data_IF_218788314171
#
_entry.id   IF_218788314171
#
_cell.length_a   1.000
_cell.length_b   1.000
_cell.length_c   1.000
_cell.angle_alpha   90.00
_cell.angle_beta   90.00
_cell.angle_gamma   90.00
#
_symmetry.space_group_name_H-M   'P 1'
#
loop_
_entity.id
_entity.type
_entity.pdbx_description
1 polymer ?
#
# COMPACT_ATOMS: atom_id res chain seq x y z
N UNK A 1 -2.80 22.35 -5.41
CA UNK A 1 -1.14 23.00 -5.04
C UNK A 1 -1.13 23.24 -3.43
N UNK A 2 0.03 23.53 -2.99
CA UNK A 2 0.60 23.47 -2.13
C UNK A 2 1.39 25.08 -1.74
N UNK A 3 1.40 25.45 -0.33
CA UNK A 3 2.15 26.90 -0.43
C UNK A 3 3.84 26.41 -0.49
N UNK A 4 4.41 27.63 -1.03
CA UNK A 4 5.53 27.30 -1.44
C UNK A 4 6.51 28.02 -0.23
N UNK A 5 5.85 29.13 0.56
CA UNK A 5 6.19 29.88 1.42
C UNK A 5 5.11 30.24 2.76
N UNK A 6 5.94 30.90 4.06
CA UNK A 6 4.66 31.22 4.87
C UNK A 6 5.57 30.80 6.41
N UNK A 7 4.73 31.45 7.32
CA UNK A 7 5.44 31.07 8.59
C UNK A 7 4.34 30.35 9.41
N UNK A 8 4.73 29.02 10.31
CA UNK A 8 3.52 28.28 10.75
C UNK A 8 2.60 29.35 11.74
N UNK A 9 1.35 28.99 11.76
CA UNK A 9 0.62 29.23 12.42
C UNK A 9 0.65 29.31 13.68
N UNK A 10 0.23 30.54 14.71
CA UNK A 10 0.38 29.70 15.94
C UNK A 10 -0.47 28.76 16.60
N UNK A 11 -1.65 28.85 16.42
CA UNK A 11 -2.20 27.46 16.78
C UNK A 11 -2.20 26.70 15.33
N UNK A 12 -1.37 25.69 15.29
CA UNK A 12 -1.25 24.57 13.94
C UNK A 12 -1.90 23.21 14.74
N UNK A 13 -1.15 22.02 14.25
CA UNK A 13 -1.64 21.03 14.65
C UNK A 13 -0.93 20.27 15.90
N UNK A 14 -0.61 21.33 16.67
CA UNK A 14 0.34 21.30 18.15
C UNK A 14 -0.73 20.40 19.36
N UNK A 15 -1.93 20.48 18.78
CA UNK A 15 -2.78 19.86 20.41
C UNK A 15 -3.47 18.10 19.91
N UNK A 16 -3.28 17.94 18.47
CA UNK A 16 -3.81 16.96 17.72
C UNK A 16 -5.41 16.64 18.04
N UNK A 17 -5.84 17.37 18.62
CA UNK A 17 -7.34 17.65 19.19
C UNK A 17 -8.03 17.25 17.54
N UNK A 18 -7.63 17.58 16.91
CA UNK A 18 -8.34 17.53 15.36
C UNK A 18 -9.15 16.06 15.05
N UNK A 19 -8.43 15.27 14.82
CA UNK A 19 -8.87 13.47 14.62
C UNK A 19 -10.30 13.23 15.71
N UNK A 20 -11.29 13.38 14.77
CA UNK A 20 -12.50 12.71 15.11
C UNK A 20 -13.32 13.66 16.20
N UNK A 21 -12.97 15.11 16.21
CA UNK A 21 -13.15 16.53 16.78
C UNK A 21 -14.70 17.00 16.29
N UNK A 22 -15.50 18.14 16.29
CA UNK A 22 -16.38 18.79 15.47
C UNK A 22 -16.50 19.10 14.53
N UNK A 23 -17.18 18.49 12.87
CA UNK A 23 -17.20 18.60 11.84
C UNK A 23 -17.42 20.83 11.51
N UNK A 24 -16.94 21.69 11.15
CA UNK A 24 -17.33 22.79 11.03
C UNK A 24 -18.66 22.76 10.26
N UNK A 25 -20.01 23.93 10.45
CA UNK A 25 -21.29 23.35 9.90
C UNK A 25 -21.10 23.44 8.28
N UNK A 26 -20.29 24.42 7.66
CA UNK A 26 -20.24 24.59 6.03
C UNK A 26 -19.37 23.66 5.67
N UNK A 27 -18.59 22.67 6.35
CA UNK A 27 -17.50 21.57 6.20
C UNK A 27 -18.86 20.53 5.77
N UNK A 28 -19.87 20.25 6.56
CA UNK A 28 -20.60 19.52 7.00
C UNK A 28 -21.95 19.32 5.94
N UNK A 29 -21.80 20.66 5.24
CA UNK A 29 -23.07 20.47 4.49
C UNK A 29 -22.41 20.46 2.76
N UNK A 30 -20.92 20.69 3.19
CA UNK A 30 -20.15 20.13 1.39
C UNK A 30 -20.01 18.98 1.31
N UNK A 31 -19.78 18.28 2.44
CA UNK A 31 -20.01 16.55 2.67
C UNK A 31 -20.94 15.88 2.35
N UNK A 32 -22.23 16.50 2.88
CA UNK A 32 -23.61 15.88 2.52
C UNK A 32 -23.99 16.00 1.27
N UNK A 33 -23.74 16.99 0.27
CA UNK A 33 -24.11 17.08 -1.35
C UNK A 33 -23.23 16.40 -1.90
N UNK A 34 -21.72 16.35 -1.77
CA UNK A 34 -20.79 15.43 -1.89
C UNK A 34 -21.01 14.13 -1.82
N UNK A 35 -21.47 13.44 -0.91
CA UNK A 35 -21.80 12.10 -0.56
C UNK A 35 -23.61 11.85 -1.34
N UNK A 36 -24.00 12.77 -1.77
CA UNK A 36 -25.65 12.75 -2.30
C UNK A 36 -24.93 12.89 -3.62
N UNK A 37 -24.34 12.94 -4.34
CA UNK A 37 -24.08 12.93 -5.69
C UNK A 37 -23.02 11.97 -6.32
N UNK A 38 -22.14 11.58 -4.83
CA UNK A 38 -21.14 10.37 -5.37
C UNK A 38 -22.23 9.21 -5.39
N UNK A 39 -23.06 9.24 -4.48
CA UNK A 39 -24.54 8.20 -4.26
C UNK A 39 -25.04 7.96 -5.85
N UNK A 40 -25.65 9.04 -6.08
CA UNK A 40 -26.52 9.12 -7.90
C UNK A 40 -25.66 8.29 -8.97
N UNK A 41 -24.10 7.99 -8.49
CA UNK A 41 -22.86 7.99 -9.78
C UNK A 41 -22.65 6.77 -9.17
N UNK A 42 -23.41 6.02 -7.92
CA UNK A 42 -22.98 4.75 -7.53
C UNK A 42 -21.70 4.38 -6.74
N UNK A 43 -21.39 5.28 -6.28
CA UNK A 43 -20.02 5.01 -5.30
C UNK A 43 -21.01 4.95 -4.26
N UNK A 44 -20.11 4.02 -3.57
CA UNK A 44 -20.60 3.43 -2.22
C UNK A 44 -20.46 4.10 -1.08
N UNK A 45 -20.13 5.90 -0.84
CA UNK A 45 -19.39 6.23 0.03
C UNK A 45 -19.75 5.85 1.63
N UNK A 46 -19.11 5.64 2.60
CA UNK A 46 -19.55 4.87 3.63
C UNK A 46 -18.98 5.59 5.01
N UNK A 47 -17.83 6.07 5.13
CA UNK A 47 -17.27 6.86 6.49
C UNK A 47 -16.76 8.34 5.88
N UNK A 48 -17.09 9.47 6.52
CA UNK A 48 -16.74 10.69 6.25
C UNK A 48 -16.32 11.16 7.60
N UNK A 49 -15.05 11.72 8.13
CA UNK A 49 -14.36 12.20 9.22
C UNK A 49 -13.57 13.23 8.96
N UNK A 50 -13.20 14.42 10.01
CA UNK A 50 -12.00 14.97 10.15
C UNK A 50 -10.75 13.81 10.23
N UNK A 51 -9.77 14.70 9.69
CA UNK A 51 -7.98 14.01 10.19
C UNK A 51 -7.61 14.62 11.29
N UNK A 52 -5.92 14.41 11.21
CA UNK A 52 -5.50 14.83 12.49
C UNK A 52 -4.85 16.29 12.09
N UNK A 53 -4.72 17.14 10.87
CA UNK A 53 -4.82 18.41 10.71
C UNK A 53 -5.85 19.46 10.52
N UNK A 54 -5.26 20.58 10.70
CA UNK A 54 -6.45 21.24 10.05
C UNK A 54 -6.86 21.84 9.06
N UNK A 55 -8.28 21.31 8.96
CA UNK A 55 -9.49 21.50 7.81
C UNK A 55 -8.74 20.03 6.74
N UNK A 56 -7.96 18.70 7.25
CA UNK A 56 -8.29 17.96 6.62
C UNK A 56 -9.42 16.66 7.22
N UNK A 57 -9.48 16.43 6.00
CA UNK A 57 -10.93 15.03 5.92
C UNK A 57 -10.56 13.91 5.12
N UNK A 58 -11.39 12.77 5.88
CA UNK A 58 -11.05 11.68 5.09
C UNK A 58 -12.88 11.63 4.33
N UNK A 59 -12.70 10.27 3.53
CA UNK A 59 -14.00 10.07 3.01
C UNK A 59 -13.58 8.73 2.60
N UNK A 60 -14.31 7.80 2.74
CA UNK A 60 -13.92 5.88 2.36
C UNK A 60 -15.21 5.27 1.99
N UNK A 61 -15.22 5.15 0.29
CA UNK A 61 -16.27 3.78 -0.08
C UNK A 61 -16.39 2.60 0.87
N UNK A 62 -16.77 1.70 0.32
CA UNK A 62 -17.09 0.42 0.56
C UNK A 62 -15.87 -0.25 -0.50
N UNK A 63 -15.48 -1.21 -0.26
CA UNK A 63 -14.76 -1.86 -1.20
C UNK A 63 -14.90 -2.20 -2.49
N UNK A 64 -14.91 -2.43 -3.74
CA UNK A 64 -15.12 -2.68 -4.76
C UNK A 64 -14.26 -3.65 -5.73
N UNK A 65 -14.58 -4.07 -6.77
CA UNK A 65 -13.55 -4.82 -7.90
C UNK A 65 -12.61 -3.81 -8.39
N UNK A 66 -11.10 -3.80 -8.20
CA UNK A 66 -10.57 -3.28 -8.36
C UNK A 66 -10.47 -2.36 -9.74
N UNK A 67 -10.69 -2.44 -10.82
CA UNK A 67 -10.92 -1.48 -11.96
C UNK A 67 -12.30 -0.37 -11.59
N UNK A 68 -13.18 -1.26 -11.30
CA UNK A 68 -14.31 -0.08 -10.57
C UNK A 68 -14.05 1.20 -9.84
N UNK A 69 -13.20 0.33 -8.45
CA UNK A 69 -13.26 1.20 -7.30
C UNK A 69 -11.79 2.16 -8.09
N UNK A 70 -11.00 2.19 -9.30
CA UNK A 70 -10.07 2.92 -9.57
C UNK A 70 -11.09 3.82 -10.39
N UNK A 71 -11.96 3.68 -10.85
CA UNK A 71 -12.80 5.20 -11.99
C UNK A 71 -13.56 5.34 -10.61
N UNK A 72 -14.35 4.79 -10.03
CA UNK A 72 -14.82 5.58 -8.51
C UNK A 72 -14.34 6.93 -8.15
N UNK A 73 -12.72 5.94 -7.69
CA UNK A 73 -11.82 7.05 -7.02
C UNK A 73 -11.62 8.76 -8.11
N UNK A 74 -11.46 8.32 -9.42
CA UNK A 74 -11.32 9.35 -10.23
C UNK A 74 -12.34 10.14 -10.18
N UNK A 75 -14.02 9.45 -10.40
CA UNK A 75 -14.57 10.71 -10.66
C UNK A 75 -15.00 10.94 -8.66
N UNK A 76 -14.82 10.72 -8.21
CA UNK A 76 -14.87 11.01 -6.45
C UNK A 76 -13.98 12.67 -6.35
N UNK A 77 -12.28 12.47 -7.10
CA UNK A 77 -11.96 13.40 -7.17
C UNK A 77 -12.32 14.61 -7.71
N UNK A 78 -13.33 13.95 -8.83
CA UNK A 78 -13.56 15.18 -9.74
C UNK A 78 -14.65 15.97 -9.44
N UNK A 79 -15.59 15.01 -8.80
CA UNK A 79 -16.93 15.94 -7.60
C UNK A 79 -16.67 16.57 -6.75
N UNK A 80 -15.65 15.95 -5.77
CA UNK A 80 -14.79 16.91 -4.99
C UNK A 80 -14.47 18.06 -5.31
N UNK A 81 -14.12 18.56 -6.45
CA UNK A 81 -13.57 19.74 -6.91
C UNK A 81 -14.95 20.48 -7.51
N UNK A 82 -15.89 19.59 -8.44
CA UNK A 82 -16.89 20.50 -8.69
C UNK A 82 -18.13 20.91 -7.54
N UNK A 83 -18.20 20.33 -6.15
CA UNK A 83 -19.29 20.31 -5.10
C UNK A 83 -18.54 21.12 -4.34
N UNK A 84 -16.92 21.33 -4.10
CA UNK A 84 -16.32 22.45 -3.65
C UNK A 84 -16.59 23.77 -3.56
N UNK A 85 -16.79 24.16 -5.06
CA UNK A 85 -16.85 25.33 -5.50
C UNK A 85 -18.45 26.18 -5.10
N UNK A 86 -19.18 25.26 -5.39
CA UNK A 86 -21.19 25.32 -4.80
C UNK A 86 -21.06 25.58 -3.41
N UNK A 87 -20.34 25.22 -2.70
CA UNK A 87 -19.95 25.53 -1.49
C UNK A 87 -18.91 26.52 -0.86
N UNK A 88 -18.05 27.23 -2.34
CA UNK A 88 -17.48 28.44 -2.02
C UNK A 88 -15.76 28.03 -1.09
N UNK A 89 -15.90 26.59 -1.39
CA UNK A 89 -14.22 25.87 -1.35
C UNK A 89 -13.65 26.23 -2.21
N UNK A 90 -12.33 25.55 -2.00
CA UNK A 90 -11.22 24.59 -2.39
C UNK A 90 -10.70 23.84 -2.14
N UNK A 91 -10.86 22.42 -2.68
CA UNK A 91 -10.15 21.55 -2.15
C UNK A 91 -8.96 21.22 -2.72
N UNK A 92 -8.20 21.03 -1.88
CA UNK A 92 -6.54 20.23 -2.11
C UNK A 92 -5.98 18.88 -2.07
N UNK A 93 -5.68 18.71 -2.83
CA UNK A 93 -5.46 17.04 -3.11
C UNK A 93 -3.87 17.08 -3.23
N UNK A 94 -2.99 17.96 -3.34
CA UNK A 94 -1.75 18.02 -2.93
C UNK A 94 -1.50 17.01 -1.92
N UNK A 95 -0.63 16.53 -1.81
CA UNK A 95 0.35 15.38 -0.94
C UNK A 95 0.63 15.99 0.48
N UNK A 96 1.00 17.24 0.49
CA UNK A 96 1.19 18.09 1.63
C UNK A 96 1.21 19.96 1.20
N UNK A 97 -0.27 20.09 1.32
CA UNK A 97 -0.65 21.14 0.85
C UNK A 97 0.33 22.63 2.01
N UNK A 98 0.55 22.25 2.91
CA UNK A 98 0.70 23.30 4.40
C UNK A 98 1.73 22.47 4.90
N UNK A 99 3.00 22.70 4.64
CA UNK A 99 4.52 22.71 5.74
C UNK A 99 4.09 22.59 7.53
N UNK A 100 4.81 21.57 8.02
CA UNK A 100 4.44 21.18 9.34
C UNK A 100 3.40 20.89 9.93
N UNK A 101 2.32 20.46 8.93
CA UNK A 101 1.33 19.63 9.37
C UNK A 101 1.45 18.43 9.02
N UNK A 102 0.33 17.32 9.20
CA UNK A 102 0.11 16.14 8.97
C UNK A 102 -0.11 15.88 6.84
N UNK A 103 0.48 15.04 6.31
CA UNK A 103 0.01 15.36 5.01
C UNK A 103 -1.50 14.44 4.79
N UNK A 104 -1.74 14.12 3.29
CA UNK A 104 -2.49 14.00 3.05
C UNK A 104 -2.13 12.58 2.31
N UNK A 105 -2.80 11.37 2.33
CA UNK A 105 -2.80 9.92 1.42
C UNK A 105 -4.30 9.73 0.73
N UNK A 106 -3.75 8.42 0.14
CA UNK A 106 -4.90 7.66 -0.46
C UNK A 106 -4.45 6.27 0.02
N UNK A 107 -4.76 6.00 0.97
CA UNK A 107 -4.60 4.05 1.51
C UNK A 107 -5.26 2.88 0.01
N UNK A 108 -4.85 2.44 -0.21
CA UNK A 108 -5.52 1.63 -0.92
C UNK A 108 -5.48 0.21 -0.11
N UNK A 109 -6.28 -0.36 0.41
CA UNK A 109 -6.76 -1.12 0.80
C UNK A 109 -7.50 -2.86 -0.29
N UNK A 110 -5.98 -3.11 0.01
CA UNK A 110 -5.88 -4.21 -1.21
C UNK A 110 -6.13 -5.98 -0.61
N UNK A 111 -7.33 -6.68 -1.08
CA UNK A 111 -7.57 -8.27 -0.95
C UNK A 111 -7.47 -8.79 -2.36
N UNK A 112 -7.55 -10.50 -2.07
CA UNK A 112 -8.06 -11.00 -3.60
C UNK A 112 -8.86 -11.91 -2.63
N UNK A 113 -10.58 -12.31 -3.64
CA UNK A 113 -11.33 -13.40 -3.31
C UNK A 113 -11.68 -14.33 -4.31
N UNK A 114 -11.99 -15.17 -4.65
CA UNK A 114 -12.49 -15.91 -5.75
C UNK A 114 -14.07 -15.72 -6.02
N UNK A 115 -13.98 -16.23 -7.53
CA UNK A 115 -15.45 -15.82 -8.10
C UNK A 115 -16.54 -16.54 -7.11
N UNK A 116 -16.08 -17.71 -6.49
CA UNK A 116 -16.66 -18.21 -5.19
C UNK A 116 -17.13 -18.22 -3.92
N UNK A 117 -16.89 -16.55 -3.73
CA UNK A 117 -16.83 -15.85 -2.63
C UNK A 117 -15.86 -16.11 -1.39
N UNK A 118 -14.69 -16.65 -2.07
CA UNK A 118 -13.77 -17.14 -0.72
C UNK A 118 -12.61 -16.18 -0.50
N UNK A 119 -12.20 -15.59 0.37
CA UNK A 119 -11.45 -14.49 1.00
C UNK A 119 -10.15 -15.24 1.00
N UNK A 120 -8.91 -14.93 0.08
CA UNK A 120 -8.05 -15.27 0.18
C UNK A 120 -6.65 -14.73 1.22
N UNK A 121 -6.96 -13.41 1.62
CA UNK A 121 -5.83 -12.78 2.67
C UNK A 121 -6.77 -12.55 4.11
N UNK A 122 -7.61 -13.96 4.32
CA UNK A 122 -8.05 -14.13 5.92
C UNK A 122 -7.94 -15.23 6.23
N UNK A 123 -7.95 -15.81 7.99
CA UNK A 123 -7.86 -16.69 8.18
C UNK A 123 -8.93 -17.88 8.55
N UNK A 124 -8.45 -19.06 7.91
CA UNK A 124 -10.19 -19.92 7.91
C UNK A 124 -10.06 -20.36 9.19
N UNK A 125 -11.36 -21.48 9.96
CA UNK A 125 -11.39 -21.97 10.65
C UNK A 125 -10.91 -23.54 10.50
N UNK A 126 -10.25 -24.03 9.24
CA UNK A 126 -9.97 -25.51 9.17
C UNK A 126 -8.18 -25.23 8.54
N UNK A 127 -7.48 -26.24 9.04
CA UNK A 127 -6.15 -26.64 9.10
C UNK A 127 -5.60 -26.04 7.19
N UNK A 128 -6.60 -26.63 6.44
CA UNK A 128 -6.43 -26.54 5.16
C UNK A 128 -6.96 -24.82 4.00
N UNK A 129 -7.57 -24.15 5.03
CA UNK A 129 -8.33 -22.73 5.10
C UNK A 129 -7.14 -21.69 5.41
N UNK A 130 -6.36 -22.26 6.64
CA UNK A 130 -5.08 -21.82 7.31
C UNK A 130 -3.82 -21.80 6.29
N UNK A 131 -3.68 -22.66 5.63
CA UNK A 131 -2.65 -23.08 4.62
C UNK A 131 -2.75 -22.11 3.38
N UNK A 132 -4.31 -21.98 2.81
CA UNK A 132 -4.03 -21.25 1.73
C UNK A 132 -4.13 -19.59 2.27
N UNK A 133 -4.95 -19.28 3.22
CA UNK A 133 -3.94 -18.08 3.68
C UNK A 133 -2.78 -17.34 3.99
N UNK A 134 -2.17 -18.35 4.56
CA UNK A 134 -0.63 -18.11 4.89
C UNK A 134 -0.06 -18.61 3.25
N UNK A 135 -0.41 -19.02 2.28
CA UNK A 135 0.18 -19.34 0.89
C UNK A 135 0.12 -18.38 0.37
N UNK A 136 -1.21 -17.18 0.21
CA UNK A 136 -1.35 -16.23 -0.39
C UNK A 136 -0.57 -15.14 0.68
N UNK A 137 -0.98 -14.82 1.70
CA UNK A 137 0.34 -13.93 2.56
C UNK A 137 1.59 -14.01 2.23
N UNK A 138 2.53 -15.26 2.17
CA UNK A 138 3.84 -15.39 1.77
C UNK A 138 4.24 -15.09 0.61
N UNK A 139 3.29 -15.55 -0.47
CA UNK A 139 3.86 -14.75 -1.70
C UNK A 139 3.50 -13.33 -2.05
N UNK A 140 2.53 -12.86 -1.17
CA UNK A 140 2.00 -11.48 -1.28
C UNK A 140 3.26 -10.60 -0.93
N UNK A 141 4.22 -10.87 0.04
CA UNK A 141 5.47 -10.92 0.86
C UNK A 141 6.84 -11.17 -0.10
N UNK A 142 6.68 -12.09 -1.02
CA UNK A 142 7.72 -12.56 -1.87
C UNK A 142 7.14 -11.26 -3.53
N UNK A 143 6.09 -11.32 -3.11
CA UNK A 143 5.92 -9.96 -4.48
C UNK A 143 6.73 -8.61 -4.51
N UNK A 144 5.94 -8.47 -3.06
CA UNK A 144 6.24 -7.16 -2.31
C UNK A 144 8.11 -6.96 -2.55
N UNK A 145 8.73 -7.87 -1.61
CA UNK A 145 10.29 -8.24 -1.62
C UNK A 145 10.91 -7.96 -2.86
N UNK A 146 10.56 -9.05 -3.88
CA UNK A 146 10.97 -8.97 -5.13
C UNK A 146 11.03 -7.79 -5.88
N UNK A 147 9.89 -6.93 -5.89
CA UNK A 147 9.79 -5.17 -6.51
C UNK A 147 9.48 -4.58 -5.76
N UNK A 148 10.16 -4.66 -4.75
CA UNK A 148 10.19 -3.28 -3.94
C UNK A 148 10.15 -1.98 -4.27
N UNK A 149 11.91 -1.77 -5.13
CA UNK A 149 11.73 -0.63 -6.22
C UNK A 149 10.78 0.28 -6.67
N UNK A 150 9.69 -1.22 -7.36
CA UNK A 150 9.03 -0.91 -8.59
C UNK A 150 7.79 -0.10 -7.76
N UNK A 151 7.12 -1.03 -6.22
CA UNK A 151 6.37 -0.50 -5.91
C UNK A 151 6.15 0.79 -5.16
N UNK A 152 7.93 1.27 -5.19
CA UNK A 152 7.91 2.55 -4.98
C UNK A 152 7.75 3.77 -5.85
N UNK A 153 8.49 3.23 -6.79
CA UNK A 153 8.08 3.97 -8.57
C UNK A 153 6.88 4.62 -8.56
N UNK A 154 5.78 3.40 -8.48
CA UNK A 154 4.55 3.46 -8.22
C UNK A 154 3.97 4.12 -8.06
N UNK A 155 4.15 4.93 -6.59
CA UNK A 155 3.87 5.94 -5.81
C UNK A 155 4.81 7.07 -5.90
N UNK A 156 5.73 7.09 -6.22
CA UNK A 156 6.30 7.86 -6.27
C UNK A 156 6.19 9.17 -7.39
N UNK A 157 6.39 10.60 -6.56
CA UNK A 157 5.77 11.99 -7.51
C UNK A 157 6.46 13.00 -7.22
N UNK A 158 6.86 14.13 -7.46
CA UNK A 158 7.13 15.22 -6.66
C UNK A 158 6.42 16.25 -5.47
N UNK A 159 5.08 15.81 -5.87
CA UNK A 159 4.45 16.19 -4.60
C UNK A 159 4.23 15.45 -3.46
N UNK A 160 4.01 14.21 -4.04
CA UNK A 160 4.39 12.50 -2.84
C UNK A 160 5.64 12.85 -1.93
N UNK A 161 6.96 13.46 -2.46
CA UNK A 161 8.13 13.35 -2.10
C UNK A 161 8.14 14.44 -0.84
N UNK A 162 6.99 15.39 -0.59
CA UNK A 162 7.09 15.95 0.15
C UNK A 162 6.20 15.85 1.42
N UNK A 163 5.45 14.23 0.82
CA UNK A 163 4.86 13.45 2.49
C UNK A 163 5.39 12.67 2.93
N UNK A 164 6.14 11.83 2.56
CA UNK A 164 6.50 10.62 2.32
C UNK A 164 7.30 10.38 3.66
N UNK A 165 7.69 9.97 4.97
CA UNK A 165 8.66 9.80 5.64
C UNK A 165 8.49 10.90 6.72
N UNK A 166 7.34 11.28 7.02
CA UNK A 166 7.29 12.15 7.88
C UNK A 166 5.32 12.75 8.40
N UNK A 167 5.08 12.94 9.46
CA UNK A 167 3.61 12.80 10.22
C UNK A 167 3.00 11.81 9.47
N UNK A 168 2.74 10.47 10.28
CA UNK A 168 1.78 9.37 10.06
C UNK A 168 1.86 9.08 8.08
N UNK A 169 2.91 9.53 7.54
CA UNK A 169 3.19 9.47 6.20
C UNK A 169 4.62 8.17 6.41
N UNK A 170 4.20 6.96 5.64
CA UNK A 170 5.25 6.32 5.64
C UNK A 170 6.67 6.50 4.96
N UNK A 171 7.90 5.93 5.72
CA UNK A 171 9.26 6.51 4.71
C UNK A 171 9.08 5.87 3.18
N UNK A 172 9.69 6.45 2.58
CA UNK A 172 9.79 5.77 1.16
C UNK A 172 11.14 4.38 1.24
N UNK A 173 10.78 3.95 1.98
CA UNK A 173 11.34 2.10 2.29
C UNK A 173 10.33 1.23 1.87
N UNK A 174 9.90 0.51 1.19
CA UNK A 174 8.97 -0.21 1.50
C UNK A 174 8.85 -1.20 2.06
N UNK A 175 8.42 -2.14 3.04
CA UNK A 175 8.41 -2.49 4.13
C UNK A 175 7.06 -3.37 4.21
N UNK A 176 6.77 -4.76 4.76
CA UNK A 176 5.55 -4.83 5.39
C UNK A 176 5.20 -5.36 7.00
N UNK A 177 4.43 -4.65 7.23
CA UNK A 177 3.84 -4.77 8.58
C UNK A 177 2.62 -6.05 9.12
N UNK A 178 3.18 -7.30 9.55
CA UNK A 178 2.05 -8.57 9.93
C UNK A 178 1.14 -7.93 11.01
N UNK A 179 2.39 -7.20 12.15
CA UNK A 179 1.45 -7.59 13.76
C UNK A 179 1.95 -8.76 13.77
N UNK A 180 1.59 -8.67 15.44
CA UNK A 180 2.66 -9.52 16.68
C UNK A 180 2.05 -11.30 16.13
N UNK A 181 1.23 -11.39 16.06
CA UNK A 181 0.15 -12.99 15.41
C UNK A 181 0.71 -13.44 14.97
N UNK A 182 0.19 -12.87 13.70
CA UNK A 182 0.69 -13.39 12.12
C UNK A 182 2.71 -13.46 12.02
N UNK A 183 3.09 -12.56 12.79
CA UNK A 183 4.94 -13.04 12.05
C UNK A 183 5.07 -14.27 13.14
N UNK A 184 4.64 -14.31 14.38
CA UNK A 184 5.31 -15.42 15.09
C UNK A 184 4.10 -16.49 14.34
N UNK A 185 3.39 -16.95 13.58
CA UNK A 185 3.10 -17.91 12.85
C UNK A 185 4.31 -18.19 11.76
N UNK A 186 4.74 -17.06 11.05
CA UNK A 186 5.05 -17.26 9.90
C UNK A 186 6.93 -18.04 10.68
N UNK A 187 6.87 -17.36 11.92
CA UNK A 187 8.42 -17.65 12.33
C UNK A 187 8.27 -19.44 13.01
N UNK A 188 7.05 -19.72 13.17
CA UNK A 188 6.99 -20.92 13.60
C UNK A 188 6.75 -21.84 12.40
N UNK A 189 6.38 -21.32 11.27
CA UNK A 189 6.44 -22.03 10.09
C UNK A 189 8.05 -22.32 9.43
N UNK A 190 8.61 -21.35 9.74
CA UNK A 190 10.13 -21.02 9.46
C UNK A 190 11.23 -22.49 10.27
N UNK A 191 10.82 -22.46 11.81
CA UNK A 191 11.69 -23.47 12.84
C UNK A 191 11.05 -24.69 12.77
N UNK A 192 9.94 -24.83 12.00
CA UNK A 192 9.49 -26.30 12.38
C UNK A 192 10.04 -27.21 11.34
N UNK A 193 10.47 -28.25 11.59
CA UNK A 193 10.45 -29.33 9.95
C UNK A 193 9.25 -29.91 9.74
N UNK A 194 10.08 -30.75 8.56
CA UNK A 194 8.47 -31.44 7.68
C UNK A 194 7.19 -32.25 8.39
N UNK A 195 8.61 -32.98 9.42
CA UNK A 195 7.53 -34.30 10.20
C UNK A 195 6.96 -33.08 11.41
N UNK A 196 7.52 -32.14 11.74
CA UNK A 196 6.43 -31.20 13.46
C UNK A 196 5.08 -30.81 12.21
N UNK A 197 4.92 -30.59 11.18
CA UNK A 197 3.54 -29.67 10.44
C UNK A 197 3.28 -30.58 9.65
N UNK A 198 3.54 -31.98 9.90
CA UNK A 198 2.75 -32.96 8.94
C UNK A 198 2.70 -34.28 9.63
N UNK A 199 1.91 -34.34 10.49
CA UNK A 199 1.74 -35.53 11.59
C UNK A 199 0.90 -36.77 10.69
N UNK A 200 1.37 -38.17 10.47
CA UNK A 200 0.30 -39.41 10.05
C UNK A 200 -0.39 -39.61 11.58
N UNK A 201 -1.48 -39.51 11.18
CA UNK A 201 -2.47 -40.02 12.39
C UNK A 201 -2.88 -41.52 11.51
N UNK A 202 -2.88 -42.38 12.11
CA UNK A 202 -3.33 -43.59 11.85
C UNK A 202 -5.11 -43.82 11.76
N UNK A 203 -5.43 -44.87 10.31
CA UNK A 203 -6.53 -45.13 10.04
C UNK A 203 -7.65 -43.22 9.78
N UNK A 204 -7.16 -42.52 10.64
CA UNK A 204 -7.68 -40.39 9.89
C UNK A 204 -6.58 -39.64 9.56
N UNK A 205 -6.57 -39.74 7.99
CA UNK A 205 -5.81 -39.17 6.84
C UNK A 205 -4.77 -38.25 7.85
N UNK A 206 -4.01 -37.08 7.01
CA UNK A 206 -2.89 -36.57 7.13
C UNK A 206 -3.23 -35.20 8.59
N UNK A 207 -2.53 -35.42 9.30
CA UNK A 207 -2.92 -33.99 10.35
C UNK A 207 -2.12 -32.76 9.82
N UNK A 208 -2.44 -32.19 9.53
CA UNK A 208 -1.72 -30.34 9.58
C UNK A 208 -1.21 -29.68 10.76
N UNK A 209 -0.04 -29.62 11.59
CA UNK A 209 0.30 -28.78 12.50
C UNK A 209 0.50 -27.29 12.19
N UNK A 210 -0.59 -26.74 11.62
CA UNK A 210 -0.42 -24.99 11.51
C UNK A 210 -1.56 -24.72 12.23
N UNK A 211 -0.63 -24.10 13.69
CA UNK A 211 -0.95 -23.34 14.87
C UNK A 211 -2.37 -22.73 14.08
N UNK A 212 -3.84 -22.96 14.89
CA UNK A 212 -5.49 -21.94 14.60
C UNK A 212 -4.65 -20.96 14.78
N UNK A 213 -5.39 -20.24 13.87
CA UNK A 213 -4.58 -18.80 13.98
C UNK A 213 -5.77 -18.43 14.56
N UNK A 214 -5.89 -17.49 15.54
CA UNK A 214 -7.26 -16.99 15.88
C UNK A 214 -7.65 -15.87 14.95
N UNK A 215 -8.96 -15.27 15.21
CA UNK A 215 -9.26 -14.12 14.61
C UNK A 215 -8.03 -12.81 14.45
N UNK A 216 -7.90 -13.07 13.71
CA UNK A 216 -6.88 -11.35 13.44
C UNK A 216 -7.38 -10.33 13.93
N UNK A 217 -7.32 -10.00 15.69
CA UNK A 217 -7.94 -8.61 15.42
C UNK A 217 -7.08 -7.41 14.78
N UNK A 218 -7.79 -6.42 14.52
CA UNK A 218 -6.67 -5.16 14.21
C UNK A 218 -5.85 -4.88 15.05
N UNK A 219 -4.50 -5.11 15.04
CA UNK A 219 -3.42 -5.18 15.81
C UNK A 219 -2.79 -3.65 15.66
N UNK A 220 -2.89 -2.69 16.66
CA UNK A 220 -2.85 -1.93 17.34
C UNK A 220 -1.26 -1.04 17.16
N UNK A 221 -0.68 -2.21 17.21
CA UNK A 221 1.12 -1.93 17.95
C UNK A 221 1.54 -0.86 16.50
N UNK A 222 0.89 -1.01 15.33
CA UNK A 222 1.55 0.16 14.11
C UNK A 222 1.31 1.11 14.49
N UNK A 223 1.39 1.66 15.97
CA UNK A 223 0.56 3.00 16.44
C UNK A 223 0.96 4.55 15.65
N UNK A 224 1.55 4.19 14.80
CA UNK A 224 1.90 5.60 14.11
C UNK A 224 1.75 5.36 12.52
N UNK A 225 1.06 4.00 11.93
CA UNK A 225 0.78 3.93 10.76
C UNK A 225 2.39 4.17 9.91
N UNK A 226 3.58 3.43 10.39
CA UNK A 226 4.65 4.28 10.01
C UNK A 226 4.96 3.33 8.64
N UNK A 227 4.75 2.17 8.76
CA UNK A 227 4.47 1.03 7.34
C UNK A 227 3.45 0.78 6.09
N UNK A 228 4.38 1.11 4.93
CA UNK A 228 3.77 1.48 4.14
C UNK A 228 2.61 -0.08 3.75
N UNK A 229 3.19 -0.85 3.65
CA UNK A 229 2.44 -2.58 3.43
C UNK A 229 1.77 -3.01 4.51
N UNK A 230 1.10 -2.14 5.01
CA UNK A 230 0.04 -2.96 6.45
C UNK A 230 -0.67 -4.16 6.44
N UNK A 231 -0.37 -5.51 6.86
CA UNK A 231 -1.84 -6.17 6.85
C UNK A 231 -2.74 -6.25 8.17
N UNK A 232 -4.03 -5.67 8.08
CA UNK A 232 -5.11 -5.23 8.43
C UNK A 232 -6.45 -6.13 8.91
N UNK A 233 -5.63 -7.40 9.13
CA UNK A 233 -6.92 -8.79 9.69
C UNK A 233 -6.98 -9.52 8.41
N UNK A 234 -7.56 -8.54 6.73
CA UNK A 234 -7.95 -9.29 6.42
C UNK A 234 -7.80 -8.94 5.11
N UNK A 235 -6.33 -8.28 4.61
CA UNK A 235 -6.46 -7.35 3.58
C UNK A 235 -5.16 -6.91 3.72
N UNK A 236 -4.33 -6.15 2.89
CA UNK A 236 -2.76 -5.35 2.95
C UNK A 236 -3.56 -3.74 2.54
N UNK A 237 -3.04 -2.94 3.47
CA UNK A 237 -3.41 -1.25 3.09
C UNK A 237 -1.76 -0.55 2.65
N UNK A 238 -2.27 -0.49 1.75
CA UNK A 238 -0.74 0.69 0.99
C UNK A 238 -0.92 1.63 1.27
N UNK A 239 -0.59 1.94 1.90
CA UNK A 239 -0.49 3.48 2.66
C UNK A 239 0.29 4.73 1.73
N UNK A 240 1.36 4.18 1.09
CA UNK A 240 2.32 4.61 0.34
C UNK A 240 2.08 5.85 -0.60
N UNK A 241 0.94 5.45 -0.79
CA UNK A 241 0.48 6.28 -1.90
C UNK A 241 -0.02 7.60 -2.27
N UNK A 242 -0.16 8.39 -2.80
CA UNK A 242 -0.46 10.19 -2.83
C UNK A 242 -1.95 10.56 -2.99
N UNK A 243 -2.53 11.48 -1.88
CA UNK A 243 -4.20 12.04 -2.46
C UNK A 243 -4.08 12.50 -3.64
N UNK A 244 -2.80 12.76 -4.70
CA UNK A 244 -3.45 13.15 -5.97
C UNK A 244 -3.21 12.02 -6.91
N UNK A 245 -2.52 11.14 -6.45
CA UNK A 245 -2.16 10.24 -7.23
C UNK A 245 -3.28 9.41 -8.16
N UNK A 246 -3.41 8.93 -9.04
CA UNK A 246 -4.16 7.92 -9.59
C UNK A 246 -4.07 6.33 -8.82
N UNK A 247 -4.48 5.68 -8.39
CA UNK A 247 -4.52 4.45 -7.26
C UNK A 247 -3.63 3.18 -8.88
N UNK A 248 -4.54 3.55 -9.64
CA UNK A 248 -4.12 2.59 -11.02
C UNK A 248 -2.92 2.22 -11.29
N UNK A 249 -1.76 3.32 -11.04
CA UNK A 249 -0.15 2.61 -10.89
C UNK A 249 0.06 2.13 -10.09
N UNK A 250 -0.06 2.06 -8.67
CA UNK A 250 0.01 1.30 -7.58
C UNK A 250 -0.17 -0.14 -7.57
N UNK A 251 -1.78 -0.01 -7.83
CA UNK A 251 -2.72 -1.46 -8.63
C UNK A 251 -2.10 -2.28 -9.40
N UNK A 252 -1.42 -1.42 -10.84
CA UNK A 252 -1.05 -2.39 -11.34
C UNK A 252 0.26 -2.59 -11.56
N UNK A 253 1.69 -2.60 -10.62
CA UNK A 253 2.23 -2.72 -9.85
C UNK A 253 2.03 -3.90 -8.93
N UNK A 254 1.32 -3.50 -7.85
CA UNK A 254 1.20 -4.38 -7.27
C UNK A 254 0.44 -5.97 -7.90
N UNK A 255 -0.72 -5.84 -8.37
CA UNK A 255 -1.09 -7.00 -9.02
C UNK A 255 -0.51 -7.82 -10.25
N UNK A 256 0.63 -6.90 -10.80
CA UNK A 256 1.25 -7.42 -11.85
C UNK A 256 2.41 -8.65 -10.92
N UNK A 257 2.85 -8.06 -9.91
CA UNK A 257 3.72 -7.92 -9.10
C UNK A 257 3.72 -9.79 -7.93
N UNK A 258 2.50 -9.49 -7.98
CA UNK A 258 1.45 -11.05 -7.24
C UNK A 258 1.18 -11.68 -8.84
N UNK A 259 0.92 -11.74 -9.70
CA UNK A 259 0.70 -12.32 -10.54
C UNK A 259 1.69 -13.28 -10.74
N UNK A 260 2.93 -12.29 -10.71
CA UNK A 260 3.96 -13.03 -11.25
C UNK A 260 4.94 -14.31 -10.37
N UNK A 261 4.81 -13.80 -9.43
CA UNK A 261 4.91 -14.36 -8.28
C UNK A 261 4.20 -15.65 -7.73
N UNK A 262 2.70 -16.05 -7.84
CA UNK A 262 2.20 -16.78 -7.75
C UNK A 262 2.53 -17.85 -9.04
N UNK A 263 3.00 -17.66 -10.40
CA UNK A 263 2.97 -18.42 -11.77
C UNK A 263 4.53 -19.08 -10.99
N UNK A 264 5.29 -17.99 -10.44
CA UNK A 264 6.37 -18.99 -10.06
C UNK A 264 6.25 -19.96 -8.77
N UNK A 265 5.51 -19.59 -7.83
CA UNK A 265 4.84 -20.50 -6.38
C UNK A 265 4.43 -21.94 -7.12
N UNK A 266 3.37 -21.23 -7.85
CA UNK A 266 2.81 -22.66 -8.21
C UNK A 266 3.99 -23.90 -9.36
N UNK A 267 5.21 -23.08 -9.97
CA UNK A 267 5.77 -23.82 -10.62
C UNK A 267 6.79 -24.49 -9.74
N UNK A 268 7.38 -23.62 -8.70
CA UNK A 268 8.39 -24.34 -7.31
C UNK A 268 7.15 -25.67 -7.09
N UNK A 269 6.25 -25.76 -6.80
CA UNK A 269 5.00 -26.67 -6.26
C UNK A 269 5.20 -27.96 -6.95
N UNK A 270 4.81 -28.01 -8.09
CA UNK A 270 4.32 -28.19 -9.12
C UNK A 270 5.87 -29.32 -9.57
N UNK A 271 7.11 -29.10 -9.58
CA UNK A 271 8.40 -29.65 -9.66
C UNK A 271 8.40 -30.24 -8.50
N UNK A 272 8.28 -30.14 -7.20
CA UNK A 272 8.14 -31.15 -6.29
C UNK A 272 6.99 -32.31 -6.02
N UNK A 273 5.49 -31.96 -6.50
CA UNK A 273 4.66 -33.08 -7.07
C UNK A 273 5.34 -34.05 -8.28
N UNK A 274 5.87 -33.44 -8.80
CA UNK A 274 6.50 -34.30 -10.44
C UNK A 274 7.65 -35.57 -9.53
N UNK A 275 8.44 -35.11 -8.44
CA UNK A 275 9.46 -35.82 -7.55
C UNK A 275 8.92 -36.55 -6.80
N UNK A 276 7.53 -36.85 -6.75
CA UNK A 276 6.56 -37.70 -5.95
C UNK A 276 6.30 -37.02 -4.74
N UNK A 277 6.54 -35.67 -4.23
CA UNK A 277 5.78 -35.17 -3.14
C UNK A 277 5.11 -35.22 -2.72
N UNK A 278 4.03 -35.17 -1.77
CA UNK A 278 2.14 -35.37 -1.48
C UNK A 278 2.23 -33.73 -1.74
N UNK A 279 1.13 -33.17 -2.46
CA UNK A 279 0.91 -31.64 -2.76
C UNK A 279 0.60 -30.57 -1.17
N UNK A 280 0.05 -31.14 -0.77
CA UNK A 280 0.60 -30.48 0.95
C UNK A 280 1.98 -30.48 1.81
N UNK A 281 2.66 -30.96 1.47
CA UNK A 281 4.56 -31.14 1.82
C UNK A 281 4.71 -30.24 1.13
N UNK A 282 4.77 -30.56 -0.74
CA UNK A 282 5.35 -29.42 -1.36
C UNK A 282 5.07 -28.20 -0.79
N UNK A 283 3.73 -27.74 -1.14
CA UNK A 283 2.99 -26.21 -0.28
C UNK A 283 3.86 -25.89 0.51
N UNK A 284 3.59 -26.43 1.61
CA UNK A 284 4.55 -26.18 3.13
C UNK A 284 6.08 -25.98 2.86
N UNK A 285 6.36 -26.36 1.89
CA UNK A 285 8.02 -26.70 1.76
C UNK A 285 8.83 -25.52 0.90
N UNK A 286 7.76 -25.21 0.20
CA UNK A 286 8.00 -23.86 -0.85
C UNK A 286 7.47 -22.62 -0.02
N UNK A 287 6.32 -22.72 0.77
CA UNK A 287 5.99 -21.95 1.80
C UNK A 287 7.24 -21.41 2.56
N UNK A 288 7.89 -22.58 3.61
CA UNK A 288 8.78 -22.22 4.29
C UNK A 288 10.40 -21.69 3.81
N UNK A 289 10.62 -22.06 2.18
CA UNK A 289 11.37 -21.82 1.73
C UNK A 289 11.39 -20.00 1.25
N UNK A 290 10.12 -19.76 1.26
CA UNK A 290 9.60 -18.23 0.58
C UNK A 290 9.36 -16.65 2.06
N UNK A 291 9.27 -18.00 3.27
CA UNK A 291 9.46 -17.04 4.06
C UNK A 291 10.61 -17.01 4.71
N UNK A 292 11.68 -17.84 4.31
CA UNK A 292 13.29 -17.28 4.54
C UNK A 292 13.83 -16.65 3.37
N UNK A 293 13.43 -16.38 2.56
CA UNK A 293 13.54 -15.00 1.45
C UNK A 293 13.03 -13.90 1.39
N UNK A 294 11.85 -13.85 1.46
CA UNK A 294 11.29 -12.82 1.82
C UNK A 294 11.32 -11.83 3.73
N UNK A 295 11.54 -12.41 4.17
CA UNK A 295 12.00 -12.10 5.81
C UNK A 295 12.56 -10.73 5.79
N UNK A 296 13.44 -10.17 4.56
CA UNK A 296 14.04 -8.60 4.94
C UNK A 296 13.09 -7.64 4.71
N UNK A 297 11.64 -7.84 3.74
CA UNK A 297 10.88 -6.97 3.40
C UNK A 297 10.15 -6.54 5.02
N UNK A 298 9.71 -8.12 5.81
CA UNK A 298 8.71 -7.47 6.87
C UNK A 298 9.48 -6.76 8.21
N UNK A 299 8.99 -6.23 8.86
CA UNK A 299 9.18 -5.05 9.54
C UNK A 299 8.03 -4.68 10.37
N UNK A 300 8.32 -5.09 11.68
CA UNK A 300 6.89 -4.62 13.08
C UNK A 300 7.52 -3.33 13.71
N UNK A 301 8.92 -2.57 12.93
CA UNK A 301 8.97 -1.67 14.24
C UNK A 301 8.81 -0.10 13.59
N UNK A 302 9.49 0.63 14.01
CA UNK A 302 9.35 2.47 13.55
C UNK A 302 9.96 2.73 12.33
N UNK A 303 9.32 2.54 11.41
CA UNK A 303 9.78 3.02 10.39
C UNK A 303 10.25 4.47 10.07
N UNK A 304 10.34 4.91 10.94
CA UNK A 304 10.38 6.16 11.02
C UNK A 304 12.24 6.74 11.40
N UNK A 305 12.51 5.66 12.14
CA UNK A 305 13.98 5.76 12.59
C UNK A 305 15.19 5.71 11.89
N UNK A 306 16.39 6.50 12.18
CA UNK A 306 17.51 6.04 11.03
C UNK A 306 17.76 5.01 11.40
N UNK A 307 17.87 4.15 12.67
CA UNK A 307 17.78 2.52 12.72
C UNK A 307 17.69 2.07 11.49
N UNK A 308 16.44 2.21 11.37
CA UNK A 308 15.67 1.28 10.29
C UNK A 308 16.22 1.95 9.05
N UNK A 309 16.41 2.74 8.36
CA UNK A 309 17.41 3.42 7.43
C UNK A 309 18.48 2.54 7.08
N UNK A 310 19.83 2.27 7.87
CA UNK A 310 20.43 1.62 8.04
C UNK A 310 20.61 0.28 7.52
N UNK A 311 19.34 -0.63 8.66
CA UNK A 311 18.99 -2.19 8.64
C UNK A 311 18.30 -1.94 7.27
N UNK A 312 17.06 -1.37 6.78
CA UNK A 312 16.95 -1.19 5.85
C UNK A 312 17.59 -1.74 4.11
N UNK A 313 19.08 -0.84 4.46
CA UNK A 313 19.94 -1.28 3.38
C UNK A 313 20.67 -2.34 3.62
N UNK A 314 20.76 -3.00 4.58
CA UNK A 314 21.55 -3.72 5.25
C UNK A 314 21.01 -5.25 4.44
N UNK A 315 19.32 -5.27 4.66
CA UNK A 315 18.64 -6.03 4.50
C UNK A 315 18.27 -5.99 2.57
N UNK A 316 19.34 -5.20 1.99
CA UNK A 316 18.65 -5.10 0.46
C UNK A 316 17.53 -4.15 0.22
N UNK A 317 16.91 -3.52 0.80
CA UNK A 317 15.72 -3.18 0.42
C UNK A 317 15.56 -1.97 -0.28
N UNK A 318 14.84 -1.29 -1.35
CA UNK A 318 15.76 -0.11 -1.81
C UNK A 318 15.40 1.01 -1.35
N UNK A 319 16.26 2.05 -0.51
CA UNK A 319 16.64 2.59 -0.25
C UNK A 319 16.54 4.38 -0.93
N UNK A 320 16.44 4.31 -2.08
CA UNK A 320 17.00 5.48 -2.95
C UNK A 320 15.66 6.79 -2.69
N UNK A 321 15.97 7.64 -2.31
CA UNK A 321 15.27 8.82 -2.56
C UNK A 321 15.08 10.04 -3.27
N UNK A 322 15.92 9.60 -4.15
CA UNK A 322 15.88 10.81 -5.27
C UNK A 322 14.69 10.02 -6.12
N UNK A 323 13.16 10.78 -6.17
CA UNK A 323 12.69 10.47 -7.34
C UNK A 323 12.69 10.41 -8.40
N UNK A 324 13.11 11.09 -9.07
CA UNK A 324 13.97 10.53 -10.38
C UNK A 324 14.72 9.38 -10.44
N UNK A 325 15.66 9.30 -9.71
CA UNK A 325 16.24 7.78 -10.02
C UNK A 325 15.55 6.55 -9.22
N UNK A 326 14.52 7.14 -8.27
CA UNK A 326 13.33 6.03 -8.01
C UNK A 326 12.80 5.31 -9.89
N UNK A 327 12.39 6.34 -10.49
CA UNK A 327 11.96 5.78 -11.52
C UNK A 327 12.49 5.11 -12.57
N UNK A 328 13.15 4.92 -12.63
CA UNK A 328 14.47 4.09 -12.90
C UNK A 328 14.11 2.33 -12.89
N UNK A 329 13.25 2.34 -11.73
CA UNK A 329 13.30 1.12 -11.09
C UNK A 329 12.29 0.37 -12.38
N UNK A 330 11.48 1.06 -12.89
CA UNK A 330 10.43 0.75 -13.93
C UNK A 330 11.43 0.12 -14.88
N UNK A 331 12.59 0.21 -15.58
CA UNK A 331 13.38 -0.27 -16.63
C UNK A 331 14.52 -0.92 -15.99
N UNK A 332 14.14 -1.30 -14.78
CA UNK A 332 15.21 -2.86 -14.39
C UNK A 332 14.47 -4.08 -15.13
N UNK A 333 15.72 -4.81 -15.21
CA UNK A 333 15.29 -6.09 -16.40
C UNK A 333 14.65 -6.49 -15.32
N UNK A 334 14.37 -6.45 -14.16
CA UNK A 334 13.65 -7.59 -13.28
C UNK A 334 11.64 -6.87 -13.47
N UNK A 335 11.92 -5.73 -13.68
CA UNK A 335 10.58 -4.99 -13.53
C UNK A 335 9.86 -5.29 -15.19
N UNK A 336 10.87 -5.11 -15.97
CA UNK A 336 10.88 -5.42 -17.61
C UNK A 336 9.89 -6.75 -18.12
N UNK A 337 10.85 -7.87 -17.25
CA UNK A 337 10.65 -8.90 -17.52
C UNK A 337 9.24 -9.22 -16.59
N UNK A 338 8.67 -8.60 -15.57
CA UNK A 338 7.31 -9.37 -14.78
C UNK A 338 6.46 -8.80 -15.42
N UNK A 339 6.21 -7.46 -16.16
CA UNK A 339 5.54 -7.05 -16.94
C UNK A 339 5.35 -7.91 -18.25
N UNK A 340 6.21 -7.81 -18.93
CA UNK A 340 6.05 -8.68 -20.06
C UNK A 340 5.52 -10.31 -20.13
N UNK A 341 6.10 -10.77 -18.72
CA UNK A 341 5.52 -11.95 -18.73
C UNK A 341 4.31 -11.72 -17.97
N UNK A 342 3.94 -10.80 -17.56
CA UNK A 342 2.24 -11.11 -16.80
C UNK A 342 1.54 -10.31 -18.09
N UNK A 343 2.40 -10.60 -19.33
CA UNK A 343 1.14 -9.61 -20.76
C UNK A 343 0.78 -8.40 -20.26
N UNK A 344 1.21 -7.61 -19.28
CA UNK A 344 0.23 -6.11 -18.62
C UNK A 344 1.13 -5.14 -19.55
N UNK A 345 2.36 -4.96 -19.66
CA UNK A 345 2.99 -3.60 -20.18
C UNK A 345 4.32 -4.36 -21.21
N UNK A 346 5.09 -3.93 -22.24
CA UNK A 346 6.00 -3.65 -22.67
C UNK A 346 6.62 -3.20 -22.15
N UNK A 347 8.02 -3.95 -22.98
CA UNK A 347 9.51 -2.55 -22.40
C UNK A 347 9.26 -1.10 -22.93
N UNK A 348 8.97 -1.19 -24.32
CA UNK A 348 8.51 0.42 -24.91
C UNK A 348 7.35 1.34 -24.19
N UNK A 349 6.64 0.76 -23.73
CA UNK A 349 5.70 1.32 -22.92
C UNK A 349 6.04 1.64 -21.51
N UNK A 350 6.84 0.85 -21.02
CA UNK A 350 7.56 0.78 -19.86
C UNK A 350 7.98 2.45 -20.44
N UNK A 351 8.90 2.46 -20.50
CA UNK A 351 10.10 3.54 -21.38
C UNK A 351 9.25 4.78 -21.55
N UNK A 352 8.06 5.01 -22.49
CA UNK A 352 7.35 5.69 -22.32
C UNK A 352 6.63 6.19 -20.64
N UNK A 353 6.26 5.62 -20.11
CA UNK A 353 5.59 5.64 -19.08
C UNK A 353 6.88 6.73 -18.18
N UNK A 354 7.99 6.12 -18.10
CA UNK A 354 9.09 6.55 -17.25
C UNK A 354 9.73 7.70 -17.62
N UNK A 355 9.14 8.04 -19.29
CA UNK A 355 9.77 9.62 -19.67
C UNK A 355 8.63 10.79 -19.16
N UNK A 356 7.40 10.21 -19.30
CA UNK A 356 6.26 11.20 -19.11
C UNK A 356 6.08 11.32 -17.29
N UNK A 357 6.72 10.37 -16.80
CA UNK A 357 6.88 10.66 -14.98
C UNK A 357 8.06 11.30 -14.77
N UNK A 358 9.36 11.50 -15.71
CA UNK A 358 10.48 12.11 -16.14
C UNK A 358 10.02 14.00 -16.06
N UNK A 359 9.13 13.78 -16.94
CA UNK A 359 8.59 15.42 -17.82
C UNK A 359 7.50 15.68 -16.48
N UNK A 360 6.56 14.83 -16.08
CA UNK A 360 5.87 15.42 -15.36
C UNK A 360 6.39 16.09 -14.35
N UNK A 361 7.49 15.33 -13.29
CA UNK A 361 7.83 15.96 -12.42
C UNK A 361 9.12 17.18 -12.61
N UNK A 362 9.44 16.78 -13.55
CA UNK A 362 10.74 18.59 -14.29
C UNK A 362 9.61 19.43 -13.76
N UNK A 363 8.71 19.39 -15.14
CA UNK A 363 7.48 20.49 -14.89
C UNK A 363 7.20 20.93 -13.58
N UNK A 364 6.60 20.00 -12.27
CA UNK A 364 6.03 20.12 -11.37
C UNK A 364 7.15 21.34 -10.54
N UNK A 365 8.47 20.89 -10.83
CA UNK A 365 9.31 21.14 -9.82
C UNK A 365 9.74 22.24 -10.14
N UNK A 366 9.83 22.74 -11.68
CA UNK A 366 9.63 24.33 -12.35
C UNK A 366 8.55 24.90 -12.10
N UNK A 367 7.53 25.18 -12.19
CA UNK A 367 6.62 25.64 -12.00
C UNK A 367 6.74 26.07 -10.81
N UNK A 368 6.95 25.10 -9.49
CA UNK A 368 6.98 25.72 -8.18
C UNK A 368 8.34 26.48 -7.94
N UNK A 369 9.38 26.27 -8.67
CA UNK A 369 10.30 27.33 -8.36
C UNK A 369 10.28 28.56 -9.17
N UNK A 370 9.40 28.66 -10.15
CA UNK A 370 9.15 29.93 -10.92
C UNK A 370 7.84 30.86 -10.19
N UNK A 371 7.05 30.04 -9.66
CA UNK A 371 5.65 31.10 -8.80
C UNK A 371 6.93 31.21 -7.48
N UNK A 372 7.67 30.89 -6.78
CA UNK A 372 8.22 31.20 -5.52
C UNK A 372 9.05 32.46 -6.22
N UNK A 373 9.92 31.92 -7.11
CA UNK A 373 10.69 33.23 -7.42
C UNK A 373 9.88 34.75 -8.32
N UNK A 374 8.77 34.26 -8.71
CA UNK A 374 7.94 35.42 -8.64
C UNK A 374 6.99 35.86 -7.71
N UNK A 375 6.50 35.40 -6.70
CA UNK A 375 6.29 35.81 -5.73
C UNK A 375 6.96 36.64 -4.51
N UNK A 376 8.84 35.86 -4.54
CA UNK A 376 9.61 36.76 -3.48
C UNK A 376 10.28 37.98 -4.26
N UNK A 377 9.78 38.10 -5.65
CA UNK A 377 10.56 39.17 -6.36
C UNK A 377 9.00 40.73 -6.33
N UNK A 378 7.76 39.75 -6.32
CA UNK A 378 7.22 40.99 -6.85
C UNK A 378 5.89 41.48 -5.70
N UNK A 379 5.69 40.62 -4.62
CA UNK A 379 4.90 40.00 -3.98
C UNK A 379 5.45 40.43 -1.99
N UNK A 380 6.83 39.88 -2.11
CA UNK A 380 7.10 40.07 -0.79
C UNK A 380 8.33 41.10 -1.08
#
# INVERSE_FOLDING_TARGET
>A
GRTLMGHDSAKNQQLEDHYFGAIPTRVAAFMKELEIEALKLGIPVKTRHNEVAPNQFELAPIFEECNLAVDHNMLIMALMRKVARNHGFRVLLHEKPFKGVNGSGKHNNWSLGTDTGIGLMGPGKLPEENLRFITFVVNTLMAVYKHNGLLKAAISSATNAHRLGANEAPPAIISSFLGKQLSQVLEHIEESTKDDLVSLSGKQGMKLDIPQIPELLIDNTDRNRTSPFAFTGNRFEFRAVGSEANCACAMIALNAAVAEQLVEFKKDVDELIEKGEPKISAILEVIRKYIKICKPIHFDGNGYSDEWKEEAQKRGLDCETSVPLIFDSYLKPESIRMFENTGVLTQKELEARNEVKWETYTKKIQIEARVLGDLAMNHI
#
